data_IF_111563165325
#
_entry.id   IF_111563165325
#
_cell.length_a   1.000
_cell.length_b   1.000
_cell.length_c   1.000
_cell.angle_alpha   90.00
_cell.angle_beta   90.00
_cell.angle_gamma   90.00
#
_symmetry.space_group_name_H-M   'P 1'
#
loop_
_entity.id
_entity.type
_entity.pdbx_description
1 polymer ?
#
# COMPACT_ATOMS: atom_id res chain seq x y z
N UNK A 1 -26.53 -8.74 -12.42
CA UNK A 1 -25.39 -9.13 -11.80
C UNK A 1 -24.25 -8.82 -12.67
N UNK A 2 -23.26 -8.34 -12.45
CA UNK A 2 -22.53 -8.59 -13.83
C UNK A 2 -21.15 -9.75 -13.06
N UNK A 3 -20.96 -10.51 -14.26
CA UNK A 3 -19.96 -11.65 -13.73
C UNK A 3 -18.61 -10.86 -13.19
N UNK A 4 -17.52 -11.61 -12.97
CA UNK A 4 -16.31 -11.14 -12.77
C UNK A 4 -15.22 -10.75 -13.49
N UNK A 5 -15.44 -11.06 -14.85
CA UNK A 5 -15.11 -10.50 -16.16
C UNK A 5 -15.53 -9.06 -16.31
N UNK A 6 -16.85 -8.70 -16.07
CA UNK A 6 -17.45 -7.61 -16.60
C UNK A 6 -16.85 -6.75 -15.78
N UNK A 7 -16.91 -7.01 -14.26
CA UNK A 7 -16.40 -6.00 -13.45
C UNK A 7 -15.05 -5.45 -13.90
N UNK A 8 -14.18 -6.25 -14.38
CA UNK A 8 -12.84 -5.90 -14.44
C UNK A 8 -12.50 -5.40 -15.65
N UNK A 9 -13.59 -5.63 -16.69
CA UNK A 9 -13.74 -4.58 -17.91
C UNK A 9 -14.02 -3.45 -17.27
N UNK A 10 -14.79 -3.49 -16.53
CA UNK A 10 -16.05 -1.95 -16.38
C UNK A 10 -15.02 -1.43 -15.25
N UNK A 11 -13.97 -1.99 -15.14
CA UNK A 11 -13.04 -0.97 -13.81
C UNK A 11 -12.10 -0.61 -14.68
N UNK A 12 -11.55 -1.28 -15.85
CA UNK A 12 -10.54 -0.90 -16.82
C UNK A 12 -10.91 0.10 -18.00
N UNK A 13 -12.24 0.36 -17.88
CA UNK A 13 -12.86 1.07 -18.97
C UNK A 13 -14.72 1.50 -18.41
N UNK A 14 -14.60 2.98 -18.14
CA UNK A 14 -15.57 3.39 -17.52
C UNK A 14 -16.95 3.35 -18.73
N UNK A 15 -16.40 3.57 -19.95
CA UNK A 15 -17.80 4.29 -20.90
C UNK A 15 -18.79 3.32 -20.57
N UNK A 16 -19.16 2.31 -19.66
CA UNK A 16 -20.53 1.81 -19.50
C UNK A 16 -21.33 3.18 -18.62
N UNK A 17 -20.93 3.14 -17.84
CA UNK A 17 -20.66 4.06 -16.64
C UNK A 17 -21.33 5.37 -17.53
N UNK A 18 -20.40 5.77 -17.72
CA UNK A 18 -20.92 6.63 -18.80
C UNK A 18 -21.68 7.15 -19.58
N UNK A 19 -22.31 5.95 -20.18
CA UNK A 19 -23.09 5.62 -20.89
C UNK A 19 -25.03 5.53 -20.30
N UNK A 20 -23.95 5.49 -19.02
CA UNK A 20 -25.51 4.75 -18.34
C UNK A 20 -26.02 6.59 -17.31
N UNK A 21 -24.90 7.81 -16.99
CA UNK A 21 -24.93 8.03 -16.56
C UNK A 21 -25.80 9.28 -17.73
N UNK A 22 -25.31 9.47 -18.95
CA UNK A 22 -25.74 10.27 -19.91
C UNK A 22 -27.08 9.86 -20.19
N UNK A 23 -27.31 8.92 -20.20
CA UNK A 23 -28.44 8.51 -20.21
C UNK A 23 -29.89 9.12 -19.52
N UNK A 24 -29.56 8.79 -17.98
CA UNK A 24 -29.67 9.59 -16.88
C UNK A 24 -29.86 11.51 -17.10
N UNK A 25 -29.25 11.69 -17.92
CA UNK A 25 -29.69 13.41 -18.00
C UNK A 25 -30.55 13.88 -19.15
N UNK A 26 -30.73 14.90 -19.37
CA UNK A 26 -31.30 15.66 -20.20
C UNK A 26 -30.83 16.07 -21.05
N UNK A 27 -29.60 16.00 -21.43
CA UNK A 27 -28.40 16.29 -22.29
C UNK A 27 -27.08 15.80 -21.83
N UNK A 28 -26.65 15.36 -22.65
CA UNK A 28 -24.90 15.15 -22.54
C UNK A 28 -24.12 16.12 -22.14
N UNK A 29 -24.71 17.47 -22.44
CA UNK A 29 -23.92 18.92 -22.08
C UNK A 29 -24.00 18.83 -20.90
N UNK A 30 -25.44 18.75 -19.61
CA UNK A 30 -25.70 19.05 -18.13
C UNK A 30 -24.30 18.01 -17.82
N UNK A 31 -23.54 17.31 -18.00
CA UNK A 31 -22.16 16.41 -17.61
C UNK A 31 -21.54 17.43 -17.55
N UNK A 32 -21.21 18.27 -18.63
CA UNK A 32 -20.29 19.16 -18.50
C UNK A 32 -20.66 20.40 -17.60
N UNK A 33 -21.59 20.95 -17.82
CA UNK A 33 -22.13 21.90 -16.74
C UNK A 33 -21.64 21.33 -14.87
N UNK A 34 -22.09 20.26 -14.78
CA UNK A 34 -21.82 19.78 -13.50
C UNK A 34 -20.17 19.96 -13.29
N UNK A 35 -19.52 19.65 -14.52
CA UNK A 35 -17.80 19.54 -14.29
C UNK A 35 -17.45 20.69 -13.97
N UNK A 36 -18.01 21.88 -14.79
CA UNK A 36 -17.70 23.43 -14.62
C UNK A 36 -18.21 23.92 -13.08
N UNK A 37 -18.94 23.33 -12.90
CA UNK A 37 -19.88 23.72 -11.70
C UNK A 37 -19.32 23.55 -10.75
N UNK A 38 -18.95 22.31 -10.56
CA UNK A 38 -17.45 21.50 -9.19
C UNK A 38 -15.90 22.60 -9.01
N UNK A 39 -15.59 22.88 -10.33
CA UNK A 39 -14.43 23.33 -10.94
C UNK A 39 -14.62 24.40 -9.73
N UNK A 40 -15.85 25.51 -10.70
CA UNK A 40 -15.83 27.08 -10.30
C UNK A 40 -16.25 27.26 -8.51
N UNK A 41 -16.78 25.87 -8.10
CA UNK A 41 -17.21 25.90 -6.82
C UNK A 41 -15.39 25.29 -5.47
N UNK A 42 -15.20 24.73 -6.65
CA UNK A 42 -13.63 24.57 -5.81
C UNK A 42 -12.82 25.33 -5.90
N UNK A 43 -12.69 26.29 -6.98
CA UNK A 43 -12.30 27.65 -7.26
C UNK A 43 -12.50 28.58 -6.61
N UNK A 44 -13.52 28.97 -5.84
CA UNK A 44 -14.12 30.31 -5.10
C UNK A 44 -14.74 30.05 -4.05
N UNK A 45 -14.73 28.74 -3.30
CA UNK A 45 -15.83 28.39 -2.43
C UNK A 45 -14.90 27.16 -1.62
N UNK A 46 -13.39 26.95 -2.03
CA UNK A 46 -12.49 26.51 -1.33
C UNK A 46 -12.85 25.14 -1.17
N UNK A 47 -14.05 24.87 -1.20
CA UNK A 47 -14.73 23.38 -1.17
C UNK A 47 -14.06 22.13 -1.21
N UNK A 48 -13.33 21.68 -0.92
CA UNK A 48 -12.83 19.89 -0.83
C UNK A 48 -13.76 18.83 -1.22
N UNK A 49 -15.48 19.01 -1.02
CA UNK A 49 -15.91 17.99 -1.59
C UNK A 49 -16.38 18.47 -3.42
N UNK A 50 -16.19 19.75 -3.63
CA UNK A 50 -16.43 20.47 -5.03
C UNK A 50 -14.96 19.60 -5.79
N UNK A 51 -14.25 19.64 -5.03
CA UNK A 51 -12.56 19.14 -5.32
C UNK A 51 -12.84 17.90 -6.04
N UNK A 52 -13.09 16.93 -4.86
CA UNK A 52 -13.42 15.25 -5.32
C UNK A 52 -14.54 15.48 -5.99
N UNK A 53 -15.59 15.87 -6.44
CA UNK A 53 -16.56 15.65 -7.36
C UNK A 53 -15.88 16.25 -9.09
N UNK A 54 -15.08 16.97 -8.67
CA UNK A 54 -14.48 17.71 -10.30
C UNK A 54 -13.27 16.46 -10.56
N UNK A 55 -12.65 16.40 -9.46
CA UNK A 55 -11.75 14.86 -9.62
C UNK A 55 -12.48 14.00 -10.48
N UNK A 56 -13.90 13.56 -9.43
CA UNK A 56 -14.55 12.23 -10.04
C UNK A 56 -14.64 12.17 -11.45
N UNK A 57 -15.31 13.27 -11.83
CA UNK A 57 -15.71 13.79 -12.89
C UNK A 57 -15.03 13.47 -13.68
N UNK A 58 -13.60 14.10 -14.02
CA UNK A 58 -12.26 14.13 -14.61
C UNK A 58 -12.06 12.54 -14.69
N UNK A 59 -12.19 12.00 -13.58
CA UNK A 59 -11.38 10.45 -14.02
C UNK A 59 -12.51 9.83 -14.69
N UNK A 60 -13.86 9.90 -14.32
CA UNK A 60 -14.87 9.20 -15.61
C UNK A 60 -14.54 9.64 -17.09
N UNK A 61 -14.24 10.39 -17.37
CA UNK A 61 -13.97 11.29 -18.94
C UNK A 61 -12.47 10.30 -19.13
N UNK A 62 -11.74 10.63 -18.22
CA UNK A 62 -10.15 10.22 -18.60
C UNK A 62 -10.35 8.60 -19.03
N UNK A 63 -11.38 7.84 -18.24
CA UNK A 63 -11.27 6.54 -18.44
C UNK A 63 -12.07 6.01 -19.04
N UNK A 64 -12.91 6.53 -19.80
CA UNK A 64 -14.04 6.12 -21.02
C UNK A 64 -13.10 5.97 -22.01
N UNK A 65 -12.22 5.66 -22.47
CA UNK A 65 -11.92 5.57 -23.69
C UNK A 65 -13.17 5.15 -24.77
N UNK A 66 -13.66 3.87 -24.77
CA UNK A 66 -14.86 3.40 -25.24
C UNK A 66 -16.11 4.65 -25.71
N UNK A 67 -16.96 5.03 -24.79
CA UNK A 67 -17.59 6.28 -24.97
C UNK A 67 -17.34 7.03 -26.13
N UNK A 68 -16.12 7.04 -26.44
CA UNK A 68 -15.55 8.77 -27.35
C UNK A 68 -16.29 9.04 -28.54
N UNK A 69 -16.38 7.22 -29.58
CA UNK A 69 -16.42 7.14 -30.94
C UNK A 69 -18.03 7.62 -30.50
N UNK A 70 -18.77 7.63 -29.65
CA UNK A 70 -20.25 6.88 -29.78
C UNK A 70 -20.70 8.85 -29.32
N UNK A 71 -20.06 9.78 -28.86
CA UNK A 71 -19.85 11.07 -28.43
C UNK A 71 -19.17 12.14 -28.72
N UNK A 72 -18.65 12.12 -30.05
CA UNK A 72 -17.42 12.71 -30.20
C UNK A 72 -17.91 14.16 -29.77
N UNK A 73 -18.86 14.88 -30.03
CA UNK A 73 -19.27 16.30 -29.59
C UNK A 73 -19.34 16.44 -28.17
N UNK A 74 -19.72 15.91 -27.37
CA UNK A 74 -19.71 15.96 -25.97
C UNK A 74 -17.97 15.80 -25.16
N UNK A 75 -17.24 15.00 -26.10
CA UNK A 75 -15.84 15.22 -25.95
C UNK A 75 -14.64 16.47 -26.60
N UNK A 76 -15.51 16.83 -27.80
CA UNK A 76 -15.06 18.24 -28.55
C UNK A 76 -15.32 19.39 -27.61
N UNK A 77 -16.43 19.76 -26.69
CA UNK A 77 -17.07 20.61 -25.42
C UNK A 77 -16.20 20.07 -24.57
N UNK A 78 -15.69 19.08 -24.09
CA UNK A 78 -14.70 18.60 -22.66
C UNK A 78 -13.32 19.42 -23.18
N UNK A 79 -12.82 19.37 -23.99
CA UNK A 79 -11.92 19.65 -24.70
C UNK A 79 -11.46 21.32 -24.61
N UNK A 80 -12.60 22.17 -24.91
CA UNK A 80 -12.91 23.24 -24.77
C UNK A 80 -12.80 23.59 -23.24
N UNK A 81 -13.76 22.87 -22.19
CA UNK A 81 -14.09 23.35 -20.93
C UNK A 81 -12.37 22.79 -20.29
N UNK A 82 -11.71 22.00 -20.60
CA UNK A 82 -10.70 21.59 -19.80
C UNK A 82 -9.16 22.54 -19.96
N UNK A 83 -9.33 23.11 -21.54
CA UNK A 83 -8.68 24.00 -21.69
C UNK A 83 -8.84 25.06 -20.93
N UNK A 84 -10.01 25.81 -21.20
CA UNK A 84 -10.02 26.98 -20.19
C UNK A 84 -10.11 26.62 -18.87
N UNK A 85 -10.27 25.75 -17.71
CA UNK A 85 -10.30 25.27 -16.82
C UNK A 85 -8.81 25.44 -16.28
N UNK A 86 -7.86 24.47 -17.28
CA UNK A 86 -7.07 24.78 -16.51
C UNK A 86 -6.01 26.07 -16.97
N UNK A 87 -6.51 26.82 -18.32
CA UNK A 87 -6.07 28.22 -18.10
C UNK A 87 -6.08 29.27 -16.48
N UNK A 88 -7.34 28.74 -16.23
CA UNK A 88 -7.51 29.90 -15.07
C UNK A 88 -7.28 28.99 -13.73
N UNK A 89 -6.59 27.87 -13.44
CA UNK A 89 -6.14 27.30 -12.07
C UNK A 89 -4.74 27.74 -11.80
N UNK A 90 -4.65 28.42 -10.80
CA UNK A 90 -3.33 28.48 -10.17
C UNK A 90 -2.35 27.77 -10.12
N UNK A 91 -0.95 27.80 -10.17
CA UNK A 91 0.25 27.22 -10.11
C UNK A 91 -0.02 26.85 -8.70
N UNK A 92 -0.14 27.53 -7.70
CA UNK A 92 -0.11 26.53 -6.34
C UNK A 92 -1.00 25.55 -6.05
N UNK A 93 -2.01 25.56 -7.04
CA UNK A 93 -3.26 24.75 -6.47
C UNK A 93 -2.32 23.06 -7.55
N UNK A 94 -1.30 23.25 -8.38
CA UNK A 94 -1.00 22.49 -9.34
C UNK A 94 0.29 21.41 -8.34
N UNK A 95 0.42 21.85 -7.44
CA UNK A 95 1.54 21.58 -6.67
C UNK A 95 0.53 20.38 -4.88
N UNK A 96 -0.88 20.01 -5.16
CA UNK A 96 -1.30 19.28 -4.03
C UNK A 96 -1.10 18.04 -3.28
N UNK A 97 0.12 17.68 -4.39
CA UNK A 97 0.95 16.35 -4.05
C UNK A 97 2.07 16.51 -3.59
N UNK A 98 2.59 16.05 -2.69
CA UNK A 98 4.00 16.23 -1.74
C UNK A 98 4.38 15.03 -2.02
N UNK A 99 4.70 14.65 -3.31
CA UNK A 99 6.13 13.62 -3.27
C UNK A 99 5.91 12.65 -5.19
N UNK A 100 4.91 13.39 -5.70
CA UNK A 100 4.92 13.14 -7.07
C UNK A 100 3.97 13.45 -7.99
N UNK A 101 3.85 13.14 -9.85
CA UNK A 101 3.29 14.14 -10.26
C UNK A 101 1.56 14.38 -10.21
N UNK A 102 1.22 15.32 -10.21
CA UNK A 102 -0.03 15.88 -9.92
C UNK A 102 -0.89 15.14 -10.64
N UNK A 103 -2.15 14.66 -9.47
CA UNK A 103 -2.93 13.64 -10.14
C UNK A 103 -3.90 14.16 -11.33
N UNK A 104 -4.10 15.83 -11.50
CA UNK A 104 -4.57 16.23 -12.51
C UNK A 104 -3.11 16.33 -14.13
N UNK A 105 -2.37 16.47 -14.02
CA UNK A 105 -1.19 15.80 -15.04
C UNK A 105 -2.05 14.74 -15.57
N UNK A 106 -1.69 13.22 -14.93
CA UNK A 106 -2.21 12.30 -15.17
C UNK A 106 -3.71 11.97 -15.91
N UNK A 107 -4.80 12.45 -15.38
CA UNK A 107 -5.98 12.86 -16.01
C UNK A 107 -6.30 13.64 -17.21
N UNK A 108 -5.17 14.76 -17.42
CA UNK A 108 -5.12 15.17 -18.71
C UNK A 108 -4.25 14.62 -19.52
N UNK A 109 -3.13 14.20 -19.11
CA UNK A 109 -2.34 13.05 -20.18
C UNK A 109 -3.37 11.53 -20.62
N UNK A 110 -4.08 11.02 -19.94
CA UNK A 110 -4.53 9.88 -20.64
C UNK A 110 -6.32 10.69 -21.68
N UNK A 111 -6.65 11.66 -21.07
CA UNK A 111 -7.50 12.30 -22.31
C UNK A 111 -7.29 12.78 -23.55
N UNK A 112 -5.58 13.66 -23.49
CA UNK A 112 -5.20 14.17 -24.82
C UNK A 112 -4.48 12.85 -25.46
N UNK A 113 -4.19 11.52 -24.63
CA UNK A 113 -3.38 10.28 -25.32
C UNK A 113 -4.84 10.09 -25.98
N UNK A 114 -6.28 9.68 -25.90
CA UNK A 114 -7.01 9.14 -25.84
C UNK A 114 -8.15 9.83 -26.86
N UNK A 115 -7.70 11.29 -27.26
CA UNK A 115 -8.43 12.34 -28.57
C UNK A 115 -7.21 12.37 -29.13
N UNK A 116 -5.79 12.21 -29.39
CA UNK A 116 -4.75 11.77 -30.09
C UNK A 116 -4.88 10.87 -30.77
N UNK A 117 -5.64 9.88 -30.50
CA UNK A 117 -5.69 8.40 -31.34
C UNK A 117 -6.51 8.56 -32.31
N UNK A 118 -7.68 9.88 -32.18
CA UNK A 118 -9.12 10.00 -32.86
C UNK A 118 -9.28 11.38 -33.94
N UNK A 119 -9.07 11.09 -34.94
CA UNK A 119 -8.56 12.75 -36.19
C UNK A 119 -9.56 13.81 -35.64
N UNK A 120 -11.04 13.43 -35.49
CA UNK A 120 -11.93 14.60 -35.04
C UNK A 120 -11.63 15.44 -33.87
N UNK A 121 -11.19 15.07 -32.73
CA UNK A 121 -10.32 15.60 -31.71
C UNK A 121 -8.76 15.42 -31.19
N UNK A 122 -8.42 15.10 -32.42
CA UNK A 122 -6.78 15.26 -32.77
C UNK A 122 -6.35 16.67 -32.51
N UNK A 123 -6.98 17.92 -33.33
CA UNK A 123 -6.45 19.29 -33.34
C UNK A 123 -6.29 20.03 -32.10
N UNK A 124 -7.85 19.76 -31.22
CA UNK A 124 -8.01 19.68 -29.78
C UNK A 124 -7.23 19.26 -28.99
N UNK A 125 -6.74 17.82 -28.67
CA UNK A 125 -6.21 17.43 -28.06
C UNK A 125 -4.65 18.14 -28.12
N UNK A 126 -3.91 17.99 -29.54
CA UNK A 126 -2.69 18.86 -29.43
C UNK A 126 -2.30 20.19 -28.70
N UNK A 127 -3.70 21.24 -29.06
CA UNK A 127 -3.95 22.16 -27.91
C UNK A 127 -3.72 22.34 -26.80
N UNK A 128 -4.53 21.19 -26.21
CA UNK A 128 -4.14 21.01 -24.80
C UNK A 128 -3.34 20.08 -24.13
N UNK A 129 -2.36 19.78 -25.07
CA UNK A 129 -1.03 19.19 -24.70
C UNK A 129 -0.23 19.52 -24.78
N UNK A 130 -0.26 20.93 -25.45
CA UNK A 130 1.08 21.94 -25.70
C UNK A 130 0.52 23.15 -24.56
N UNK A 131 -0.67 23.20 -23.74
CA UNK A 131 -1.01 24.27 -22.54
C UNK A 131 -0.59 23.29 -21.16
N UNK A 132 -0.80 22.01 -21.22
CA UNK A 132 0.07 21.28 -20.34
C UNK A 132 1.36 21.25 -20.27
N UNK A 133 2.25 21.14 -21.54
CA UNK A 133 3.74 20.99 -21.67
C UNK A 133 4.03 22.32 -20.94
N UNK A 134 3.59 23.49 -21.12
CA UNK A 134 3.79 24.59 -20.89
C UNK A 134 3.58 25.17 -19.24
N UNK A 135 2.77 24.30 -18.70
CA UNK A 135 2.08 24.41 -16.68
C UNK A 135 2.68 24.04 -16.22
N UNK A 136 3.34 22.41 -16.91
CA UNK A 136 3.71 21.22 -16.16
C UNK A 136 5.03 21.10 -16.54
N UNK A 137 5.43 21.59 -17.67
CA UNK A 137 6.98 21.40 -18.42
C UNK A 137 7.54 19.75 -18.79
N UNK A 138 8.11 20.04 -19.15
CA UNK A 138 8.49 18.59 -20.33
C UNK A 138 8.28 17.08 -19.38
N UNK A 139 8.19 17.16 -18.16
CA UNK A 139 7.50 15.72 -17.28
C UNK A 139 6.28 14.77 -18.50
N UNK A 140 5.81 15.27 -19.31
CA UNK A 140 4.83 14.78 -19.89
C UNK A 140 4.69 13.46 -20.51
N UNK A 141 6.25 13.13 -20.83
CA UNK A 141 6.56 11.74 -21.40
C UNK A 141 7.01 10.80 -20.58
N UNK A 142 7.47 11.11 -19.48
CA UNK A 142 7.37 9.50 -18.42
C UNK A 142 6.44 9.13 -18.11
N UNK A 143 6.67 7.95 -17.72
CA UNK A 143 5.21 6.74 -17.45
C UNK A 143 5.58 6.91 -15.87
N UNK A 144 4.71 7.50 -15.54
CA UNK A 144 4.44 7.03 -14.05
C UNK A 144 2.49 6.56 -14.00
N UNK A 145 2.87 5.49 -13.28
CA UNK A 145 1.68 4.52 -13.19
C UNK A 145 1.43 5.77 -12.22
N UNK A 146 -0.24 6.10 -12.00
CA UNK A 146 -0.99 6.88 -10.96
C UNK A 146 -1.42 5.31 -10.39
N UNK A 147 -1.51 5.24 -9.05
CA UNK A 147 -2.34 4.04 -8.38
C UNK A 147 -3.53 4.38 -8.54
N UNK A 148 -4.27 3.33 -9.75
CA UNK A 148 -4.91 3.05 -9.90
C UNK A 148 -6.34 2.97 -8.53
N UNK A 149 -7.38 3.58 -8.63
CA UNK A 149 -8.03 3.02 -7.39
C UNK A 149 -8.54 1.62 -7.45
N UNK A 150 -8.23 0.98 -6.21
CA UNK A 150 -8.93 -0.10 -5.87
C UNK A 150 -9.45 -1.13 -7.12
N UNK A 151 -8.13 -1.54 -7.75
CA UNK A 151 -8.70 -2.24 -8.40
C UNK A 151 -9.11 -3.71 -7.54
N UNK A 152 -10.93 -4.29 -8.30
CA UNK A 152 -11.33 -5.85 -7.68
C UNK A 152 -10.70 -6.82 -8.46
N UNK A 153 -10.69 -7.68 -7.16
CA UNK A 153 -9.65 -8.89 -7.04
C UNK A 153 -10.14 -9.74 -8.80
N UNK A 154 -9.18 -9.88 -10.17
CA UNK A 154 -9.28 -10.44 -11.10
C UNK A 154 -9.61 -12.00 -10.58
N UNK A 155 -10.94 -12.12 -10.91
CA UNK A 155 -11.03 -13.70 -10.71
C UNK A 155 -10.75 -14.50 -12.20
N UNK A 156 -9.22 -15.22 -12.07
CA UNK A 156 -8.82 -16.01 -12.86
C UNK A 156 -9.16 -17.34 -13.00
N UNK A 157 -10.60 -17.56 -13.75
CA UNK A 157 -10.91 -18.89 -14.14
C UNK A 157 -9.99 -19.56 -14.39
N UNK A 158 -9.43 -20.69 -13.52
CA UNK A 158 -8.17 -21.11 -13.95
C UNK A 158 -9.10 -22.67 -14.94
N UNK A 159 -9.17 -22.54 -15.58
CA UNK A 159 -9.45 -23.51 -17.01
C UNK A 159 -9.15 -23.64 -18.35
N UNK A 160 -7.73 -23.68 -18.86
CA UNK A 160 -7.06 -24.14 -20.03
C UNK A 160 -5.72 -23.94 -20.30
N UNK A 161 -5.43 -25.32 -20.58
CA UNK A 161 -4.37 -26.25 -21.10
C UNK A 161 -2.81 -25.61 -20.92
N UNK A 162 -2.08 -26.51 -19.87
CA UNK A 162 -0.58 -26.49 -20.18
C UNK A 162 -0.14 -27.16 -21.79
N UNK A 163 0.75 -26.04 -22.07
CA UNK A 163 1.60 -27.14 -22.85
C UNK A 163 2.78 -25.90 -22.97
N UNK A 164 4.26 -26.48 -22.57
CA UNK A 164 5.23 -25.83 -22.63
C UNK A 164 6.28 -25.29 -23.58
N UNK A 165 7.57 -24.66 -23.60
CA UNK A 165 9.15 -24.56 -24.01
C UNK A 165 9.08 -22.99 -24.22
N UNK A 166 10.28 -22.28 -24.05
CA UNK A 166 11.74 -22.34 -23.76
C UNK A 166 12.45 -21.89 -23.85
N UNK A 167 13.42 -21.73 -23.28
CA UNK A 167 14.97 -21.07 -23.10
C UNK A 167 15.26 -20.44 -24.16
N UNK A 168 15.68 -19.16 -24.45
CA UNK A 168 17.04 -18.69 -25.08
C UNK A 168 17.38 -17.43 -24.73
N UNK A 169 18.96 -17.71 -24.32
CA UNK A 169 19.56 -16.80 -24.46
C UNK A 169 20.37 -15.91 -25.65
N UNK A 170 20.51 -14.63 -25.70
CA UNK A 170 21.32 -14.22 -26.34
C UNK A 170 21.88 -13.11 -25.98
N UNK A 171 23.20 -12.95 -26.34
CA UNK A 171 24.04 -11.98 -25.65
C UNK A 171 24.74 -10.83 -27.20
N UNK A 172 24.90 -9.92 -26.91
CA UNK A 172 25.72 -8.97 -27.53
C UNK A 172 25.68 -7.78 -29.06
N UNK A 173 25.47 -6.84 -28.82
CA UNK A 173 26.15 -5.73 -29.06
C UNK A 173 26.43 -4.29 -28.92
N UNK A 174 27.52 -3.76 -28.03
CA UNK A 174 27.18 -2.28 -28.32
C UNK A 174 27.73 -1.69 -29.66
N UNK A 175 27.55 -0.48 -29.80
CA UNK A 175 28.56 1.02 -28.97
C UNK A 175 28.18 2.08 -29.18
N UNK A 176 28.46 3.32 -28.50
CA UNK A 176 29.41 4.09 -28.60
C UNK A 176 29.24 4.84 -26.88
N UNK A 177 30.80 5.68 -26.22
CA UNK A 177 30.68 6.20 -25.52
C UNK A 177 30.73 7.88 -25.87
N UNK A 178 29.97 8.83 -24.68
CA UNK A 178 30.94 10.20 -24.89
C UNK A 178 32.02 10.21 -23.36
N UNK A 179 32.51 10.95 -23.77
CA UNK A 179 33.87 11.62 -22.88
C UNK A 179 33.80 11.98 -21.83
N UNK A 180 34.66 11.43 -21.11
CA UNK A 180 35.53 11.81 -19.35
C UNK A 180 34.68 12.98 -18.81
N UNK A 181 34.04 13.68 -17.76
CA UNK A 181 34.27 15.00 -17.21
C UNK A 181 34.25 14.50 -15.95
N UNK A 182 35.17 15.29 -15.09
CA UNK A 182 35.84 14.89 -13.89
C UNK A 182 34.87 14.62 -12.59
N UNK A 183 36.03 13.91 -11.74
CA UNK A 183 35.29 13.18 -10.28
C UNK A 183 34.42 14.14 -9.26
N UNK A 184 33.25 13.52 -8.79
CA UNK A 184 32.41 13.61 -7.63
C UNK A 184 32.42 12.28 -6.80
N UNK A 185 33.53 12.44 -6.33
CA UNK A 185 33.73 10.83 -5.20
C UNK A 185 32.15 10.59 -4.49
N UNK A 186 31.40 10.28 -4.95
CA UNK A 186 30.27 9.15 -4.11
C UNK A 186 30.58 8.42 -2.99
N UNK A 187 30.77 8.30 -1.94
CA UNK A 187 30.97 7.36 -1.03
C UNK A 187 29.53 6.52 -1.37
N UNK A 188 30.78 5.07 -2.19
CA UNK A 188 29.89 3.82 -2.35
C UNK A 188 29.66 3.32 -0.64
N UNK A 189 28.43 3.68 -0.71
CA UNK A 189 27.68 2.71 0.33
C UNK A 189 28.04 0.78 0.14
N UNK A 190 28.57 0.40 0.81
CA UNK A 190 28.82 -1.06 1.13
C UNK A 190 27.47 -1.83 1.41
N UNK A 191 27.17 -2.39 0.61
CA UNK A 191 26.25 -3.00 0.86
C UNK A 191 27.09 -4.34 1.33
N UNK A 192 26.88 -4.42 2.65
CA UNK A 192 27.11 -5.51 3.34
C UNK A 192 26.21 -6.80 2.56
N UNK A 193 26.34 -7.37 1.38
CA UNK A 193 25.70 -8.28 0.97
C UNK A 193 25.82 -9.66 2.08
N UNK A 194 25.07 -9.58 2.93
CA UNK A 194 24.98 -11.16 3.59
C UNK A 194 24.38 -11.66 2.76
N UNK A 195 24.90 -12.72 1.80
CA UNK A 195 24.88 -14.26 1.30
C UNK A 195 24.56 -14.72 3.24
N UNK A 196 22.85 -14.53 3.04
CA UNK A 196 22.20 -15.85 4.16
C UNK A 196 21.87 -16.70 3.13
N UNK A 197 21.80 -17.89 3.19
CA UNK A 197 20.98 -18.95 2.23
C UNK A 197 19.66 -18.38 2.10
N UNK A 198 19.27 -18.32 0.79
CA UNK A 198 17.95 -18.29 -0.08
C UNK A 198 17.39 -18.79 0.99
N UNK A 199 17.65 -20.45 1.37
CA UNK A 199 16.58 -21.45 2.18
C UNK A 199 16.45 -20.68 3.95
N UNK A 200 17.10 -20.53 4.12
CA UNK A 200 17.08 -19.63 5.45
C UNK A 200 16.53 -18.21 5.49
N UNK A 201 16.56 -17.56 4.32
CA UNK A 201 15.54 -16.52 4.58
C UNK A 201 14.09 -16.88 4.05
N UNK A 202 13.37 -17.97 3.56
CA UNK A 202 12.09 -18.60 3.41
C UNK A 202 11.54 -18.97 4.40
N UNK A 203 12.95 -19.78 5.35
CA UNK A 203 12.48 -20.19 6.41
C UNK A 203 12.18 -19.71 7.72
N UNK A 204 12.99 -18.37 7.68
CA UNK A 204 13.02 -17.32 8.74
C UNK A 204 11.57 -16.80 9.07
N UNK A 205 10.54 -16.74 9.58
CA UNK A 205 9.76 -15.74 9.64
C UNK A 205 9.79 -14.82 10.31
N UNK A 206 9.30 -13.56 9.23
CA UNK A 206 9.78 -12.28 9.53
C UNK A 206 8.28 -11.57 9.36
N UNK A 207 8.13 -10.45 10.01
CA UNK A 207 7.07 -9.26 10.36
C UNK A 207 7.07 -8.41 10.22
N UNK A 208 6.09 -7.45 9.79
CA UNK A 208 5.91 -5.93 9.84
C UNK A 208 5.08 -5.83 10.81
N UNK A 209 5.24 -4.56 11.45
CA UNK A 209 4.71 -4.20 12.15
C UNK A 209 4.15 -2.77 11.93
N UNK A 210 3.11 -2.61 11.72
CA UNK A 210 2.35 -1.25 11.50
C UNK A 210 0.99 -0.68 12.58
N UNK A 211 0.80 0.62 12.78
CA UNK A 211 -0.31 1.40 13.10
C UNK A 211 -1.04 2.00 11.89
N UNK A 212 -2.63 1.63 11.56
CA UNK A 212 -3.60 2.19 10.78
C UNK A 212 -3.86 3.41 11.43
N UNK A 213 -4.58 4.14 10.47
CA UNK A 213 -5.57 5.20 11.02
C UNK A 213 -4.36 6.53 12.09
N UNK A 214 -5.53 7.47 12.71
CA UNK A 214 -5.15 8.09 13.75
C UNK A 214 -5.32 7.74 15.35
N UNK A 215 -3.60 7.38 15.50
CA UNK A 215 -3.52 6.34 16.94
C UNK A 215 -2.74 7.89 17.62
N UNK A 216 -3.11 7.47 19.16
CA UNK A 216 -2.41 8.25 20.21
C UNK A 216 -1.16 8.33 20.19
N UNK A 217 0.16 9.06 21.25
CA UNK A 217 1.15 8.81 20.79
C UNK A 217 1.19 7.40 21.87
N UNK A 218 1.07 7.47 22.83
CA UNK A 218 1.41 5.73 23.56
C UNK A 218 1.40 4.78 22.54
N UNK A 219 -0.14 4.35 21.47
CA UNK A 219 0.15 3.38 20.67
C UNK A 219 1.00 3.43 19.65
N UNK A 220 2.00 4.54 19.42
CA UNK A 220 2.85 5.11 18.80
C UNK A 220 4.14 4.20 19.49
N UNK A 221 3.95 4.63 20.20
CA UNK A 221 5.31 3.92 21.43
C UNK A 221 5.17 2.90 21.70
N UNK A 222 4.05 2.02 21.73
CA UNK A 222 4.13 0.63 21.86
C UNK A 222 4.05 0.18 20.72
N UNK A 223 4.15 0.43 19.11
CA UNK A 223 4.52 -0.26 17.88
C UNK A 223 6.29 -0.33 17.84
N UNK A 224 6.40 0.88 18.57
CA UNK A 224 8.17 1.00 18.80
C UNK A 224 8.64 -0.22 19.85
N UNK A 225 7.61 -0.28 20.74
CA UNK A 225 8.63 -1.32 21.53
C UNK A 225 8.59 -2.49 21.49
N UNK A 226 6.97 -3.19 20.63
CA UNK A 226 6.91 -4.38 19.35
C UNK A 226 7.83 -4.58 18.45
N UNK A 227 8.35 -3.81 17.81
CA UNK A 227 9.17 -3.48 16.85
C UNK A 227 10.53 -4.29 17.14
N UNK A 228 11.61 -3.57 18.79
CA UNK A 228 12.50 -3.95 19.70
C UNK A 228 12.17 -5.47 19.82
N UNK A 229 10.79 -6.18 20.46
CA UNK A 229 10.53 -7.07 20.96
C UNK A 229 11.09 -8.41 19.84
N UNK A 230 10.33 -8.30 18.68
CA UNK A 230 10.44 -8.89 17.51
C UNK A 230 11.94 -8.69 16.69
N UNK A 231 12.91 -7.56 17.16
CA UNK A 231 14.25 -7.72 16.37
C UNK A 231 14.63 -9.34 16.39
N UNK A 232 15.65 -9.55 15.41
CA UNK A 232 16.10 -8.88 14.20
C UNK A 232 15.10 -9.36 13.15
N UNK A 233 14.04 -10.31 13.26
CA UNK A 233 13.10 -10.68 12.01
C UNK A 233 11.90 -9.23 11.74
N UNK A 234 12.43 -8.30 11.99
CA UNK A 234 11.50 -7.01 11.38
C UNK A 234 12.01 -5.73 10.92
N UNK A 235 10.98 -5.45 10.61
CA UNK A 235 11.28 -3.75 9.56
C UNK A 235 11.41 -2.57 10.59
N UNK A 236 12.89 -3.16 11.36
CA UNK A 236 12.36 -1.36 12.58
C UNK A 236 12.65 -0.56 11.77
N UNK A 237 13.33 -0.14 10.86
CA UNK A 237 13.31 1.11 10.34
C UNK A 237 12.10 1.39 9.24
N UNK A 238 11.00 0.53 9.33
CA UNK A 238 9.95 1.11 8.01
C UNK A 238 9.38 2.11 8.40
N UNK A 239 9.11 3.41 7.95
CA UNK A 239 8.26 4.46 8.42
C UNK A 239 6.97 4.27 7.89
N UNK A 240 6.04 4.22 8.46
CA UNK A 240 4.62 4.31 7.89
C UNK A 240 4.01 5.51 8.00
N UNK A 241 3.66 6.05 7.23
CA UNK A 241 2.79 7.20 6.42
C UNK A 241 1.00 6.81 6.84
N UNK A 242 0.32 8.24 7.23
CA UNK A 242 -1.03 8.02 7.18
C UNK A 242 -1.70 7.24 6.12
N UNK A 243 -0.34 7.95 4.71
CA UNK A 243 -1.58 7.91 3.36
C UNK A 243 -1.29 6.27 2.74
N UNK A 244 -0.26 5.58 3.84
CA UNK A 244 0.07 4.02 3.32
C UNK A 244 -1.35 2.89 3.28
N UNK A 245 -1.68 2.38 2.14
CA UNK A 245 -2.82 1.63 2.09
C UNK A 245 -2.12 0.23 2.93
N UNK A 246 -3.77 -0.64 3.22
CA UNK A 246 -3.19 -1.70 3.46
C UNK A 246 -2.60 -2.99 2.31
N UNK A 247 -2.97 -2.54 1.50
CA UNK A 247 -2.67 -3.25 -0.18
C UNK A 247 -1.10 -3.06 -0.27
N UNK A 248 -0.31 -1.97 -0.32
CA UNK A 248 1.07 -1.54 -0.22
C UNK A 248 1.19 -2.53 0.70
N UNK A 249 1.64 -2.21 1.90
CA UNK A 249 1.87 -3.19 3.02
C UNK A 249 1.65 -4.64 2.30
N UNK A 250 1.06 -5.35 1.81
CA UNK A 250 0.78 -6.84 1.33
C UNK A 250 1.45 -6.91 -0.16
N UNK A 251 1.39 -6.54 -0.92
CA UNK A 251 2.62 -6.00 -2.00
C UNK A 251 3.74 -6.17 -1.49
N UNK A 252 4.36 -5.35 -0.96
CA UNK A 252 6.11 -5.11 -0.44
C UNK A 252 6.09 -6.52 0.84
N UNK A 253 4.83 -6.88 0.85
CA UNK A 253 4.99 -8.50 2.02
C UNK A 253 5.39 -9.44 0.77
N UNK A 254 5.07 -9.20 -0.08
CA UNK A 254 5.84 -10.71 -1.03
C UNK A 254 7.53 -10.52 -1.20
N UNK A 255 7.35 -9.59 -1.85
CA UNK A 255 8.77 -8.93 -2.34
C UNK A 255 9.62 -9.83 -0.84
N UNK A 256 9.62 -9.04 0.55
CA UNK A 256 10.60 -9.07 1.52
C UNK A 256 10.36 -10.39 1.89
N UNK A 257 9.49 -11.16 1.69
CA UNK A 257 9.17 -12.53 2.06
C UNK A 257 8.77 -12.43 3.70
N UNK A 258 7.46 -11.70 3.64
CA UNK A 258 7.34 -11.58 5.18
C UNK A 258 6.07 -12.24 5.39
N UNK A 259 6.25 -13.30 6.33
CA UNK A 259 5.33 -14.03 6.73
C UNK A 259 4.20 -13.77 7.82
N UNK A 260 3.95 -12.68 8.02
CA UNK A 260 3.18 -11.65 9.46
C UNK A 260 3.41 -10.29 9.44
N UNK A 261 1.46 -9.78 9.51
CA UNK A 261 1.33 -8.58 9.47
C UNK A 261 0.62 -8.26 10.72
N UNK A 262 1.26 -7.36 11.73
CA UNK A 262 0.87 -6.98 13.02
C UNK A 262 0.38 -5.29 12.75
N UNK A 263 -1.02 -4.97 13.15
CA UNK A 263 -1.35 -3.90 13.15
C UNK A 263 -1.79 -3.71 14.21
N UNK A 264 -1.95 -2.29 14.69
CA UNK A 264 -2.21 -1.56 15.71
C UNK A 264 -3.26 -0.28 15.04
N UNK A 265 -4.39 -0.59 15.10
CA UNK A 265 -5.80 0.34 14.79
C UNK A 265 -6.47 0.42 16.57
N UNK A 266 -6.54 1.90 16.67
CA UNK A 266 -7.49 2.60 17.08
C UNK A 266 -8.83 3.08 16.53
N UNK A 267 -9.92 2.57 17.84
CA UNK A 267 -11.04 3.02 17.28
C UNK A 267 -11.56 3.97 18.89
N UNK A 268 -12.73 4.85 19.11
CA UNK A 268 -12.82 5.50 19.66
C UNK A 268 -13.12 4.89 21.21
N UNK A 269 -13.24 3.66 20.98
CA UNK A 269 -13.52 2.96 22.17
C UNK A 269 -12.24 2.09 22.92
N UNK A 270 -11.41 1.63 21.90
CA UNK A 270 -10.61 0.95 22.67
C UNK A 270 -9.47 0.61 20.98
N UNK A 271 -7.65 0.61 21.62
CA UNK A 271 -7.07 -0.29 20.43
C UNK A 271 -7.44 -1.79 20.49
N UNK A 272 -7.20 -1.98 19.01
CA UNK A 272 -7.29 -3.08 18.83
C UNK A 272 -5.53 -3.91 18.11
N UNK A 273 -5.32 -4.68 18.16
CA UNK A 273 -4.12 -5.82 17.36
C UNK A 273 -4.75 -6.80 16.84
N UNK A 274 -4.17 -6.47 15.13
CA UNK A 274 -4.83 -7.96 14.02
C UNK A 274 -3.56 -7.97 13.57
N UNK A 275 -3.26 -9.23 13.49
CA UNK A 275 -2.31 -10.33 13.36
C UNK A 275 -2.71 -10.86 11.87
N UNK A 276 -2.19 -10.61 11.35
CA UNK A 276 -2.51 -11.23 10.15
C UNK A 276 -1.32 -12.23 9.13
N UNK A 277 -1.55 -13.88 8.99
CA UNK A 277 -0.73 -14.31 8.23
C UNK A 277 -0.47 -14.10 6.41
N UNK A 278 0.38 -13.53 5.87
CA UNK A 278 0.52 -12.99 4.45
C UNK A 278 0.50 -14.23 3.34
N UNK A 279 -0.44 -13.85 2.06
CA UNK A 279 -0.60 -15.28 1.27
C UNK A 279 -1.96 -15.99 1.63
N UNK A 280 -2.89 -15.00 1.56
CA UNK A 280 -4.44 -15.77 1.80
C UNK A 280 -4.39 -16.07 3.35
N UNK A 281 -3.61 -15.97 4.40
CA UNK A 281 -3.85 -16.70 5.79
C UNK A 281 -5.20 -15.85 6.64
N UNK A 282 -4.91 -16.67 7.80
CA UNK A 282 -6.41 -15.74 8.62
C UNK A 282 -5.64 -14.67 8.90
N UNK A 283 -6.56 -14.41 9.75
CA UNK A 283 -6.59 -12.25 10.67
C UNK A 283 -7.00 -12.69 11.97
N UNK A 284 -6.10 -12.55 12.99
CA UNK A 284 -7.07 -12.70 14.18
C UNK A 284 -6.66 -11.60 14.94
N UNK A 285 -7.87 -10.89 15.46
CA UNK A 285 -7.99 -9.96 16.00
C UNK A 285 -8.06 -9.57 17.46
N UNK A 286 -7.59 -8.93 18.29
CA UNK A 286 -7.54 -9.15 19.47
C UNK A 286 -8.07 -7.51 20.35
N UNK A 287 -8.86 -7.73 21.16
CA UNK A 287 -8.99 -6.14 21.74
C UNK A 287 -7.37 -5.92 23.02
N UNK A 288 -6.80 -4.65 22.76
CA UNK A 288 -5.98 -4.31 23.96
C UNK A 288 -6.66 -3.65 25.27
N UNK A 289 -6.78 -4.57 26.17
CA UNK A 289 -7.45 -3.99 27.13
C UNK A 289 -6.44 -3.18 28.23
N UNK A 290 -4.85 -3.88 28.29
CA UNK A 290 -4.27 -3.24 29.33
C UNK A 290 -2.63 -3.07 28.47
N UNK A 291 -2.02 -1.60 28.69
CA UNK A 291 -0.78 -1.73 28.03
C UNK A 291 0.42 -1.26 28.70
N UNK A 292 1.54 -1.39 28.84
CA UNK A 292 2.39 -0.48 29.74
C UNK A 292 3.83 -0.77 28.42
N UNK A 293 4.17 0.61 28.22
CA UNK A 293 5.27 1.16 27.65
C UNK A 293 6.37 0.55 28.59
N UNK A 294 7.55 0.02 27.26
CA UNK A 294 9.12 -0.16 28.07
C UNK A 294 9.66 0.80 29.13
N UNK A 295 9.04 1.99 28.48
CA UNK A 295 9.78 3.07 29.21
C UNK A 295 9.44 2.98 30.90
N UNK A 296 8.09 2.94 31.26
CA UNK A 296 7.27 2.93 31.99
C UNK A 296 7.51 1.48 32.99
N UNK A 297 7.88 0.52 32.39
CA UNK A 297 8.18 -0.64 33.55
C UNK A 297 9.65 -0.55 33.52
N UNK A 298 10.70 0.04 33.20
CA UNK A 298 12.27 0.60 33.08
C UNK A 298 12.09 1.21 34.68
N UNK A 299 11.59 2.24 34.68
CA UNK A 299 11.23 3.25 35.61
C UNK A 299 10.71 2.81 36.86
N UNK A 300 9.53 1.42 36.51
CA UNK A 300 9.02 1.34 38.00
C UNK A 300 10.35 0.02 38.61
N UNK A 301 10.97 -0.26 37.96
CA UNK A 301 12.31 -1.15 38.54
C UNK A 301 13.20 -0.51 39.20
N UNK A 302 13.41 -1.22 40.13
CA UNK A 302 14.58 -0.36 41.31
C UNK A 302 16.23 -0.85 40.03
N UNK A 303 16.59 -1.84 39.62
CA UNK A 303 17.19 -2.04 38.78
C UNK A 303 16.95 -2.64 37.44
N UNK A 304 16.81 -1.40 36.16
CA UNK A 304 16.52 -1.56 34.76
C UNK A 304 17.58 -2.61 34.36
N UNK A 305 17.23 -3.56 33.25
CA UNK A 305 18.43 -4.24 32.23
C UNK A 305 18.20 -2.85 31.64
N UNK A 306 19.04 -2.02 31.04
CA UNK A 306 18.90 -1.48 29.49
C UNK A 306 19.31 -2.71 28.61
N UNK A 307 18.36 -3.44 27.75
CA UNK A 307 19.05 -4.00 26.61
C UNK A 307 20.02 -3.92 26.46
N UNK A 308 21.11 -4.66 25.64
CA UNK A 308 22.02 -4.38 25.06
C UNK A 308 21.72 -4.67 23.42
N UNK A 309 22.78 -4.37 22.27
CA UNK A 309 22.58 -4.04 21.36
C UNK A 309 22.67 -5.50 20.60
N UNK A 310 23.84 -6.60 21.65
CA UNK A 310 23.60 -7.70 21.14
C UNK A 310 22.45 -8.56 21.74
N UNK A 311 21.71 -8.05 22.27
CA UNK A 311 20.43 -8.83 23.07
C UNK A 311 19.23 -8.92 21.92
N UNK A 312 19.31 -7.52 20.90
CA UNK A 312 18.36 -7.59 19.74
C UNK A 312 18.65 -8.40 18.79
N UNK A 313 19.89 -8.92 18.59
CA UNK A 313 20.69 -9.44 17.68
C UNK A 313 19.75 -10.36 17.31
N UNK A 314 19.53 -11.58 18.40
CA UNK A 314 19.21 -13.28 18.36
C UNK A 314 17.85 -12.82 18.28
N UNK A 315 17.13 -13.61 17.69
CA UNK A 315 14.98 -13.32 17.91
C UNK A 315 14.70 -14.01 19.10
N UNK A 316 13.88 -13.76 19.97
CA UNK A 316 13.33 -14.16 20.94
C UNK A 316 12.74 -15.41 21.15
N UNK A 317 12.99 -16.30 22.26
CA UNK A 317 11.64 -17.78 22.60
C UNK A 317 10.67 -17.58 22.72
N UNK A 318 9.88 -18.12 22.07
CA UNK A 318 8.29 -18.25 22.55
C UNK A 318 7.61 -19.04 23.29
N UNK A 319 7.28 -18.83 24.68
CA UNK A 319 6.71 -19.72 25.27
C UNK A 319 4.93 -19.61 25.40
N UNK A 320 4.59 -20.48 25.15
CA UNK A 320 2.96 -20.56 24.89
C UNK A 320 2.53 -20.95 26.31
N UNK A 321 1.68 -20.62 27.41
CA UNK A 321 0.96 -21.19 28.32
C UNK A 321 -0.20 -21.31 28.72
N UNK A 322 -1.38 -22.80 28.61
CA UNK A 322 -2.55 -22.63 28.82
C UNK A 322 -3.28 -22.93 27.33
N UNK A 323 -2.39 -22.77 25.98
CA UNK A 323 -3.12 -22.81 24.69
C UNK A 323 -3.14 -24.46 24.59
N UNK A 324 -3.22 -25.68 24.97
CA UNK A 324 -2.95 -26.84 24.83
C UNK A 324 -3.86 -27.41 25.19
N UNK A 325 -4.59 -26.89 26.41
CA UNK A 325 -5.52 -27.76 26.96
C UNK A 325 -6.48 -26.80 26.15
N UNK A 326 -6.63 -25.56 26.46
CA UNK A 326 -7.62 -24.95 25.57
C UNK A 326 -8.26 -24.90 23.88
N UNK A 327 -6.95 -25.44 23.11
CA UNK A 327 -7.13 -25.90 21.84
C UNK A 327 -7.85 -27.10 21.78
N UNK A 328 -7.65 -27.80 22.89
CA UNK A 328 -8.87 -29.51 22.78
C UNK A 328 -10.22 -28.72 22.86
N UNK A 329 -10.35 -27.89 23.18
CA UNK A 329 -12.23 -27.30 23.83
C UNK A 329 -12.69 -26.43 22.48
N UNK A 330 -11.84 -25.50 22.13
CA UNK A 330 -11.97 -24.46 20.74
C UNK A 330 -10.71 -24.15 19.57
N UNK A 331 -11.36 -24.33 18.12
CA UNK A 331 -10.71 -24.53 17.70
C UNK A 331 -9.79 -23.21 17.03
N UNK A 332 -10.47 -22.30 17.61
CA UNK A 332 -10.06 -21.01 17.55
C UNK A 332 -8.95 -20.36 18.11
N UNK A 333 -8.90 -21.61 19.24
CA UNK A 333 -7.52 -21.12 20.29
C UNK A 333 -6.43 -21.75 19.95
N UNK A 334 -6.71 -23.16 19.33
CA UNK A 334 -5.50 -23.72 18.27
C UNK A 334 -4.89 -23.16 17.34
N UNK A 335 -5.63 -22.51 16.85
CA UNK A 335 -5.30 -21.74 15.31
C UNK A 335 -4.75 -20.31 15.97
N UNK A 336 -4.88 -20.27 17.34
CA UNK A 336 -4.60 -18.72 17.94
C UNK A 336 -3.05 -19.22 18.21
N UNK A 337 -2.85 -20.56 18.86
CA UNK A 337 -1.82 -21.16 19.43
C UNK A 337 -0.66 -20.95 18.15
N UNK A 338 -1.11 -21.85 17.11
CA UNK A 338 -0.51 -21.81 15.95
C UNK A 338 -0.16 -20.86 15.17
N UNK A 339 -1.07 -19.68 15.07
CA UNK A 339 -0.45 -18.54 14.41
C UNK A 339 0.69 -17.56 15.52
N UNK A 340 0.44 -17.75 16.84
CA UNK A 340 1.67 -17.55 17.80
C UNK A 340 2.96 -17.65 17.94
N UNK A 341 3.08 -19.23 17.40
CA UNK A 341 3.95 -19.92 17.22
C UNK A 341 5.04 -19.95 16.02
N UNK A 342 4.13 -19.58 14.98
CA UNK A 342 4.78 -19.29 13.82
C UNK A 342 5.14 -17.75 13.30
N UNK A 343 4.77 -16.82 14.20
CA UNK A 343 5.95 -15.51 14.21
C UNK A 343 7.12 -15.99 14.74
N UNK A 344 7.76 -16.99 15.16
CA UNK A 344 8.79 -16.63 15.75
C UNK A 344 9.67 -18.40 15.36
N UNK A 345 10.51 -18.13 15.05
CA UNK A 345 11.74 -19.43 14.26
C UNK A 345 11.48 -20.87 15.20
N UNK A 346 11.37 -21.62 14.70
CA UNK A 346 11.12 -22.99 15.39
C UNK A 346 11.98 -23.27 16.06
N UNK A 347 12.53 -23.82 17.45
CA UNK A 347 13.22 -23.59 18.22
C UNK A 347 13.42 -25.04 18.84
N UNK A 348 14.09 -25.81 17.88
CA UNK A 348 14.77 -27.62 18.51
C UNK A 348 15.56 -27.81 20.05
N UNK A 349 14.82 -28.53 20.59
CA UNK A 349 15.40 -28.30 21.40
C UNK A 349 17.50 -28.87 21.47
N UNK A 350 17.57 -30.10 20.74
CA UNK A 350 18.31 -30.53 20.40
C UNK A 350 19.71 -29.67 19.68
N UNK A 351 19.10 -29.20 18.88
CA UNK A 351 20.24 -28.03 17.88
C UNK A 351 20.34 -26.85 18.47
N UNK A 352 20.35 -26.16 20.05
CA UNK A 352 19.78 -24.57 20.34
C UNK A 352 21.09 -24.55 20.93
N UNK A 353 22.10 -23.27 20.90
CA UNK A 353 22.65 -22.47 21.84
C UNK A 353 21.82 -22.29 22.90
N UNK A 354 22.42 -22.45 23.72
CA UNK A 354 21.63 -21.79 25.53
C UNK A 354 22.44 -20.33 25.40
N UNK A 355 23.37 -20.13 25.13
CA UNK A 355 24.20 -18.58 25.01
C UNK A 355 23.47 -17.90 24.22
N UNK A 356 22.67 -17.86 22.77
CA UNK A 356 22.04 -17.56 21.89
C UNK A 356 20.84 -16.62 22.63
N UNK A 357 20.21 -17.74 23.59
CA UNK A 357 18.91 -17.81 23.96
C UNK A 357 18.56 -16.68 25.17
N UNK A 358 18.59 -15.59 24.53
CA UNK A 358 18.45 -14.12 25.48
C UNK A 358 17.32 -13.09 25.99
N UNK A 359 16.31 -14.06 25.34
CA UNK A 359 14.72 -13.30 25.50
C UNK A 359 14.06 -14.12 24.85
N UNK A 360 12.36 -13.99 25.99
CA UNK A 360 11.41 -14.88 26.12
C UNK A 360 10.31 -14.43 25.98
N UNK A 361 9.31 -14.41 25.10
CA UNK A 361 8.20 -13.82 24.82
C UNK A 361 7.28 -14.83 25.77
N UNK A 362 6.18 -14.30 26.83
CA UNK A 362 5.11 -15.52 27.38
C UNK A 362 4.32 -15.40 26.81
N UNK A 363 2.99 -15.72 26.31
CA UNK A 363 1.93 -16.14 26.03
C UNK A 363 0.99 -16.75 27.02
N UNK A 364 0.37 -16.14 27.73
CA UNK A 364 -0.16 -16.92 28.93
C UNK A 364 -1.53 -16.81 28.33
N UNK A 365 -2.45 -17.68 28.59
CA UNK A 365 -3.77 -17.88 28.28
C UNK A 365 -4.70 -18.41 29.54
N UNK A 366 -5.55 -17.51 30.11
CA UNK A 366 -6.31 -17.83 31.11
C UNK A 366 -7.98 -17.80 30.58
N UNK A 367 -8.03 -19.09 31.28
CA UNK A 367 -9.27 -19.80 30.94
C UNK A 367 -10.85 -18.88 31.42
N UNK A 368 -10.61 -18.53 32.76
CA UNK A 368 -11.59 -17.60 33.29
C UNK A 368 -12.01 -16.54 32.93
N UNK A 369 -10.91 -15.39 32.43
CA UNK A 369 -11.51 -14.49 31.92
C UNK A 369 -11.10 -14.26 30.14
N UNK A 370 -10.59 -15.44 29.96
CA UNK A 370 -10.59 -15.31 28.80
C UNK A 370 -9.60 -14.31 27.74
N UNK A 371 -8.54 -13.63 28.71
CA UNK A 371 -7.70 -12.84 28.36
C UNK A 371 -6.00 -13.58 27.85
N UNK A 372 -5.17 -12.92 27.11
CA UNK A 372 -3.79 -13.61 26.53
C UNK A 372 -3.08 -12.16 27.40
N UNK A 373 -2.39 -12.88 28.07
CA UNK A 373 -1.52 -11.71 28.50
C UNK A 373 0.09 -12.36 27.78
N UNK A 374 0.85 -11.31 26.85
CA UNK A 374 1.85 -11.00 26.69
C UNK A 374 2.65 -10.60 27.43
N UNK A 375 4.15 -11.30 27.53
CA UNK A 375 4.93 -10.70 28.50
C UNK A 375 6.39 -11.02 27.66
N UNK A 376 7.53 -10.62 27.97
CA UNK A 376 8.77 -10.21 27.58
C UNK A 376 9.40 -9.71 28.33
N UNK A 377 10.85 -10.78 28.61
CA UNK A 377 11.67 -11.01 29.35
C UNK A 377 13.24 -11.25 29.00
N UNK A 378 13.91 -10.31 29.42
CA UNK A 378 15.78 -10.12 29.28
C UNK A 378 16.55 -10.77 30.22
#
# INVERSE_FOLDING_TARGET
RLTGAQLTAAAIDRSEVLIEVLAGLRRPTDLLGELQAAFVVFMLGQSFEAFEQWKALLGLFAESEGAIDGNVDLFNSLYRVLFTQLQQMPDDMLLLDDGGSSFVVHYFRRIVENGSARPSLAKRAAYLKKLCENRFGESCGDVVEVEEGEDPPVVVDTDAHLLPLLFRLVLWLSPLMPRVGSRRRKARVQQKNIEESEEARRNTPRCIIIRRGQVVQAVQDLVTDLRQVMSPNVASKLKESRKNKMQDFVAVSGMFGVSHLLQLTQTDVSPYLRITRMAQGPTLTFQVMEASLQTDVRRAQKRPKVGSMKDYAQAPMVVLNGFGDAGKKAPHLELCGTMLKSMFPSIDPKTVDLQSCRRVVLFNYDEESNTIKMRHYQ
#
